data_IF_113005502533
#
_entry.id   IF_113005502533
#
_cell.length_a   1.000
_cell.length_b   1.000
_cell.length_c   1.000
_cell.angle_alpha   90.00
_cell.angle_beta   90.00
_cell.angle_gamma   90.00
#
_symmetry.space_group_name_H-M   'P 1'
#
loop_
_entity.id
_entity.type
_entity.pdbx_description
1 polymer ?
#
# COMPACT_ATOMS: atom_id res chain seq x y z
N UNK A 1 14.78 7.38 -8.69
CA UNK A 1 13.88 5.87 -8.23
C UNK A 1 12.58 6.18 -8.09
N UNK A 2 11.88 5.11 -8.22
CA UNK A 2 10.30 4.58 -7.63
C UNK A 2 10.23 3.44 -7.57
N UNK A 3 9.47 3.41 -6.10
CA UNK A 3 9.09 2.39 -5.33
C UNK A 3 7.62 1.90 -5.28
N UNK A 4 7.41 1.07 -5.98
CA UNK A 4 5.34 0.36 -5.91
C UNK A 4 5.88 -0.53 -4.77
N UNK A 5 4.64 -0.69 -4.08
CA UNK A 5 3.94 -0.83 -2.65
C UNK A 5 3.34 -2.02 -2.63
N UNK A 6 3.00 -3.36 -2.87
CA UNK A 6 1.57 -3.88 -2.81
C UNK A 6 1.75 -4.87 -1.71
N UNK A 7 0.11 -4.32 -1.64
CA UNK A 7 -0.29 -4.91 -0.02
C UNK A 7 -1.56 -5.28 0.05
N UNK A 8 -1.87 -6.52 -0.32
CA UNK A 8 -3.37 -7.24 -0.53
C UNK A 8 -4.43 -7.59 0.78
N UNK A 9 -3.70 -7.12 1.71
CA UNK A 9 -4.28 -7.50 3.05
C UNK A 9 -5.49 -6.66 3.63
N UNK A 10 -6.35 -7.23 4.15
CA UNK A 10 -7.39 -7.12 4.66
C UNK A 10 -7.34 -5.74 5.87
N UNK A 11 -6.51 -6.48 7.29
CA UNK A 11 -6.39 -5.69 8.22
C UNK A 11 -5.01 -5.24 8.01
N UNK A 12 -4.68 -5.06 9.53
CA UNK A 12 -3.65 -4.14 9.59
C UNK A 12 -2.27 -5.15 11.02
N UNK A 13 -1.79 -5.38 10.83
CA UNK A 13 -0.93 -6.10 11.36
C UNK A 13 0.68 -5.42 11.26
N UNK A 14 1.76 -6.71 12.03
CA UNK A 14 2.63 -6.23 11.64
C UNK A 14 3.55 -5.96 10.46
N UNK A 15 3.03 -6.33 8.91
CA UNK A 15 3.79 -6.55 7.70
C UNK A 15 3.00 -5.11 7.02
N UNK A 16 1.88 -4.73 7.56
CA UNK A 16 1.45 -3.30 6.94
C UNK A 16 2.49 -2.26 7.88
N UNK A 17 2.38 -2.23 8.95
CA UNK A 17 3.16 -1.32 9.98
C UNK A 17 3.97 -1.29 9.77
N UNK A 18 5.44 -2.01 9.45
CA UNK A 18 6.42 -2.04 8.68
C UNK A 18 6.49 -1.81 7.14
N UNK A 19 5.09 -1.51 6.19
CA UNK A 19 4.61 -0.92 4.81
C UNK A 19 5.26 0.72 5.07
N UNK A 20 3.94 1.13 6.11
CA UNK A 20 3.60 2.21 6.79
C UNK A 20 5.41 2.62 7.31
N UNK A 21 5.81 2.49 7.97
CA UNK A 21 7.35 2.51 8.42
C UNK A 21 8.07 3.13 7.20
N UNK A 22 8.54 2.31 6.42
CA UNK A 22 9.06 1.92 4.80
C UNK A 22 8.61 3.19 4.09
N UNK A 23 7.37 3.20 3.90
CA UNK A 23 6.97 4.58 3.02
C UNK A 23 7.50 5.98 3.55
N UNK A 24 6.88 6.10 5.11
CA UNK A 24 7.45 7.18 5.76
C UNK A 24 8.95 7.96 5.75
N UNK A 25 10.14 6.17 5.69
CA UNK A 25 11.36 6.66 5.79
C UNK A 25 11.51 6.86 4.04
N UNK A 26 11.35 6.16 3.23
CA UNK A 26 11.49 6.23 1.71
C UNK A 26 10.88 7.89 1.45
N UNK A 27 9.76 8.43 2.04
CA UNK A 27 8.89 9.81 1.34
C UNK A 27 9.82 10.83 1.79
N UNK A 28 10.53 10.67 3.15
CA UNK A 28 11.47 11.65 4.11
C UNK A 28 12.78 11.72 3.22
N UNK A 29 13.08 10.91 2.64
CA UNK A 29 14.80 10.67 1.75
C UNK A 29 13.80 11.12 0.30
N UNK A 30 12.84 11.95 0.02
CA UNK A 30 12.60 12.29 -1.44
C UNK A 30 12.56 10.79 -2.35
N UNK A 31 12.24 9.73 -2.06
CA UNK A 31 12.00 8.87 -2.71
C UNK A 31 10.81 9.01 -3.39
N UNK A 32 10.04 9.38 -4.86
CA UNK A 32 9.19 8.77 -5.07
C UNK A 32 8.02 7.29 -4.72
N UNK A 33 7.07 7.28 -3.75
CA UNK A 33 6.50 6.18 -3.33
C UNK A 33 4.84 6.10 -4.16
N UNK A 34 4.52 4.75 -4.29
CA UNK A 34 2.99 4.19 -4.70
C UNK A 34 2.97 3.05 -3.92
N UNK A 35 1.60 3.42 -3.25
CA UNK A 35 0.83 2.41 -2.74
C UNK A 35 0.01 1.56 -3.43
N UNK A 36 -0.17 0.56 -3.98
CA UNK A 36 -1.03 -0.08 -4.15
C UNK A 36 -1.86 -1.66 -3.45
N UNK A 37 -3.26 -0.88 -2.94
CA UNK A 37 -3.37 -1.67 -1.94
C UNK A 37 -5.27 -1.49 -1.88
N UNK A 38 -6.09 -2.36 -1.72
CA UNK A 38 -7.30 -2.30 -1.27
C UNK A 38 -8.11 -1.05 -0.72
N UNK A 39 -9.27 -0.78 -1.51
CA UNK A 39 -9.77 1.09 -0.77
C UNK A 39 -9.99 0.66 0.55
N UNK A 40 -10.50 -0.49 0.67
CA UNK A 40 -11.08 -0.16 2.21
C UNK A 40 -10.06 -0.61 3.04
N UNK A 41 -8.84 -1.31 2.74
CA UNK A 41 -7.84 -1.47 3.67
C UNK A 41 -7.76 -0.46 4.60
N UNK A 42 -7.47 -0.92 6.35
CA UNK A 42 -6.80 0.34 7.05
C UNK A 42 -5.28 0.39 6.82
N UNK A 43 -5.01 0.10 5.87
CA UNK A 43 -3.23 0.72 4.72
C UNK A 43 -3.63 1.83 4.64
N UNK A 44 -4.47 1.62 3.13
CA UNK A 44 -5.17 2.80 2.56
C UNK A 44 -5.34 3.88 3.05
N UNK A 45 -5.71 3.66 4.42
CA UNK A 45 -6.13 5.18 4.86
C UNK A 45 -5.38 5.51 5.41
N UNK A 46 -4.22 4.69 6.39
CA UNK A 46 -3.24 5.21 7.18
C UNK A 46 -1.69 6.23 6.33
N UNK A 47 -2.08 5.23 4.74
CA UNK A 47 -0.84 6.33 4.24
C UNK A 47 -1.38 7.36 3.09
N UNK A 48 -2.49 7.93 3.71
CA UNK A 48 -3.12 9.24 3.12
C UNK A 48 -2.37 10.20 2.31
N UNK A 49 -1.21 10.09 2.86
CA UNK A 49 -0.05 11.38 2.22
C UNK A 49 0.91 10.66 0.99
N UNK A 50 0.62 9.09 0.67
CA UNK A 50 1.49 8.72 -0.53
C UNK A 50 0.67 8.47 -1.66
N UNK A 51 1.09 8.61 -2.86
CA UNK A 51 0.32 8.33 -3.85
C UNK A 51 -0.11 6.85 -3.91
N UNK A 52 -1.53 6.61 -4.15
CA UNK A 52 -2.29 5.45 -4.02
C UNK A 52 -2.85 5.07 -4.84
N UNK A 53 -2.90 3.78 -5.20
CA UNK A 53 -3.76 3.39 -6.35
C UNK A 53 -4.70 1.75 -5.43
N UNK A 54 -6.14 2.02 -5.49
CA UNK A 54 -6.71 0.72 -5.19
C UNK A 54 -6.96 -0.12 -6.42
N UNK A 55 -6.93 -1.14 -6.16
CA UNK A 55 -8.26 -2.35 -6.90
C UNK A 55 -8.27 -2.88 -5.72
N UNK A 56 -9.53 -4.20 -5.88
CA UNK A 56 -10.07 -5.12 -4.78
C UNK A 56 -9.32 -6.10 -4.29
N UNK A 57 -8.64 -6.67 -5.04
CA UNK A 57 -7.14 -7.83 -4.79
C UNK A 57 -8.00 -8.71 -4.39
N UNK A 58 -8.96 -9.59 -5.19
CA UNK A 58 -8.96 -10.42 -4.31
C UNK A 58 -8.43 -12.22 -4.83
N UNK A 59 -7.01 -11.73 -5.12
CA UNK A 59 -6.23 -13.07 -5.43
C UNK A 59 -6.40 -14.13 -5.99
N UNK A 60 -6.19 -15.04 -6.34
CA UNK A 60 -6.63 -16.28 -7.24
C UNK A 60 -7.82 -15.99 -8.31
N UNK A 61 -8.57 -15.64 -7.42
CA UNK A 61 -9.98 -15.03 -8.47
C UNK A 61 -10.04 -13.42 -8.95
N UNK A 62 -9.07 -12.69 -8.95
CA UNK A 62 -8.93 -12.09 -10.00
C UNK A 62 -8.57 -12.24 -11.10
N UNK A 63 -10.04 -12.92 -12.29
CA UNK A 63 -10.19 -13.32 -13.57
C UNK A 63 -10.72 -11.77 -14.04
N UNK A 64 -11.15 -10.72 -13.95
CA UNK A 64 -11.62 -9.88 -14.43
C UNK A 64 -11.60 -8.36 -13.52
N UNK A 65 -10.37 -8.41 -12.89
CA UNK A 65 -9.91 -7.69 -12.23
C UNK A 65 -8.85 -6.45 -13.08
#
# INVERSE_FOLDING_TARGET
MKVFHIDSEKTFRGGQRQVLYLLEGLNGRGVENFLFCPRKSPLFERAGWVNKISAPMLGEFDIFS
#
